data_IF_959449691514
#
_entry.id   IF_959449691514
#
_cell.length_a   1.000
_cell.length_b   1.000
_cell.length_c   1.000
_cell.angle_alpha   90.00
_cell.angle_beta   90.00
_cell.angle_gamma   90.00
#
_symmetry.space_group_name_H-M   'P 1'
#
loop_
_entity.id
_entity.type
_entity.pdbx_description
1 polymer ?
#
# COMPACT_ATOMS: atom_id res chain seq x y z
N UNK A 1 6.67 -22.32 1.45
CA UNK A 1 6.28 -23.93 0.71
C UNK A 1 5.00 -24.04 0.69
N UNK A 2 3.78 -23.47 -0.78
CA UNK A 2 3.17 -23.37 -0.61
C UNK A 2 2.45 -24.27 -1.16
N UNK A 3 1.63 -25.42 -0.65
CA UNK A 3 1.22 -26.59 -1.24
C UNK A 3 0.14 -26.09 -1.80
N UNK A 4 -0.26 -26.85 -3.32
CA UNK A 4 -1.41 -26.94 -4.03
C UNK A 4 -2.65 -27.64 -3.10
N UNK A 5 -3.81 -27.14 -3.65
CA UNK A 5 -5.25 -27.57 -2.96
C UNK A 5 -6.01 -27.19 -4.49
N UNK A 6 -6.44 -28.29 -5.09
CA UNK A 6 -7.05 -28.04 -5.96
C UNK A 6 -8.63 -27.34 -6.27
N UNK A 7 -9.04 -26.38 -7.26
CA UNK A 7 -10.41 -25.57 -7.58
C UNK A 7 -11.42 -26.60 -7.09
N UNK A 8 -11.99 -26.11 -6.78
CA UNK A 8 -13.95 -26.71 -6.89
C UNK A 8 -14.53 -25.40 -7.05
N UNK A 9 -15.21 -25.68 -8.18
CA UNK A 9 -16.07 -24.43 -8.87
C UNK A 9 -17.37 -25.16 -8.18
N UNK A 10 -18.33 -24.18 -8.08
CA UNK A 10 -20.07 -24.69 -8.01
C UNK A 10 -20.53 -24.59 -9.06
N UNK A 11 -21.33 -25.69 -9.27
CA UNK A 11 -22.03 -25.89 -10.66
C UNK A 11 -23.00 -24.37 -10.59
N UNK A 12 -23.79 -23.99 -11.46
CA UNK A 12 -24.20 -23.19 -12.07
C UNK A 12 -25.95 -24.06 -12.23
N UNK A 13 -26.97 -23.46 -11.66
CA UNK A 13 -28.41 -23.66 -11.70
C UNK A 13 -29.46 -22.59 -11.81
N UNK A 14 -30.06 -22.69 -12.61
CA UNK A 14 -30.92 -21.96 -13.29
C UNK A 14 -32.00 -21.37 -12.26
N UNK A 15 -32.20 -19.70 -12.60
CA UNK A 15 -33.49 -19.30 -12.42
C UNK A 15 -33.46 -17.73 -12.01
N UNK A 16 -33.64 -16.98 -13.08
CA UNK A 16 -34.83 -16.63 -13.82
C UNK A 16 -34.50 -15.45 -14.73
N UNK A 17 -35.30 -16.14 -15.46
CA UNK A 17 -35.55 -15.61 -17.19
C UNK A 17 -36.94 -14.32 -17.04
N UNK A 18 -37.27 -13.01 -16.34
CA UNK A 18 -38.38 -12.17 -16.98
C UNK A 18 -38.18 -10.79 -17.63
N UNK A 19 -38.26 -11.17 -19.45
CA UNK A 19 -38.13 -9.72 -19.87
C UNK A 19 -39.29 -8.74 -19.71
N UNK A 20 -39.03 -7.93 -19.57
CA UNK A 20 -40.23 -6.41 -20.40
C UNK A 20 -39.59 -4.97 -20.87
N UNK A 21 -38.82 -4.95 -21.50
CA UNK A 21 -39.23 -4.10 -22.47
C UNK A 21 -39.67 -2.92 -23.02
N UNK A 22 -38.77 -2.17 -23.92
CA UNK A 22 -38.97 -1.02 -24.50
C UNK A 22 -38.91 0.33 -23.85
N UNK A 23 -37.99 1.26 -24.05
CA UNK A 23 -38.05 2.25 -25.07
C UNK A 23 -36.72 3.12 -25.77
N UNK A 24 -35.64 2.80 -26.66
CA UNK A 24 -36.67 3.33 -28.34
C UNK A 24 -36.06 4.89 -27.94
N UNK A 25 -34.14 5.16 -28.14
CA UNK A 25 -34.03 6.34 -28.97
C UNK A 25 -32.42 6.25 -29.60
N UNK A 26 -32.57 5.94 -30.63
CA UNK A 26 -31.04 5.71 -31.54
C UNK A 26 -30.40 6.56 -31.78
N UNK A 27 -28.97 6.79 -31.75
CA UNK A 27 -28.33 7.24 -32.74
C UNK A 27 -26.46 7.38 -32.73
N UNK A 28 -26.28 6.48 -33.21
CA UNK A 28 -24.70 6.82 -33.95
C UNK A 28 -24.14 5.57 -34.03
N UNK A 29 -23.59 5.99 -35.68
CA UNK A 29 -23.33 4.60 -36.48
C UNK A 29 -21.60 4.29 -35.83
N UNK A 30 -21.58 3.06 -36.51
CA UNK A 30 -20.06 2.93 -36.29
C UNK A 30 -20.11 0.94 -36.21
N UNK A 31 -20.39 0.37 -37.21
CA UNK A 31 -19.74 -1.19 -37.75
C UNK A 31 -18.64 -1.23 -37.86
N UNK A 32 -17.69 -2.12 -36.12
CA UNK A 32 -16.98 -3.46 -36.32
C UNK A 32 -17.28 -4.34 -37.29
N UNK A 33 -16.76 -4.79 -37.91
CA UNK A 33 -16.74 -6.42 -38.32
C UNK A 33 -15.37 -6.93 -38.13
N UNK A 34 -16.15 -8.34 -37.06
CA UNK A 34 -15.07 -9.49 -36.83
C UNK A 34 -14.46 -9.97 -38.12
N UNK A 35 -13.02 -10.11 -38.28
CA UNK A 35 -12.52 -10.84 -39.42
C UNK A 35 -11.99 -12.15 -38.46
N UNK A 36 -12.35 -13.27 -38.90
CA UNK A 36 -12.37 -14.94 -38.59
C UNK A 36 -10.74 -15.16 -39.60
N UNK A 37 -10.19 -15.89 -38.32
CA UNK A 37 -8.77 -16.65 -38.83
C UNK A 37 -9.01 -17.76 -39.21
N UNK A 38 -9.43 -17.89 -40.65
CA UNK A 38 -9.57 -19.50 -40.95
C UNK A 38 -8.32 -20.01 -41.85
N UNK A 39 -7.51 -20.83 -41.70
CA UNK A 39 -6.20 -21.51 -42.15
C UNK A 39 -5.99 -21.57 -43.43
N UNK A 40 -5.30 -21.57 -44.49
CA UNK A 40 -4.91 -21.87 -45.52
C UNK A 40 -3.24 -22.12 -46.04
N UNK A 41 -2.32 -23.00 -45.37
CA UNK A 41 -0.77 -22.63 -45.94
C UNK A 41 -1.06 -24.42 -47.08
N UNK A 42 -0.87 -24.35 -48.02
CA UNK A 42 -0.15 -25.47 -48.66
C UNK A 42 -0.38 -24.34 -50.27
N UNK A 43 0.65 -24.81 -51.08
CA UNK A 43 1.41 -25.08 -52.54
C UNK A 43 1.95 -23.98 -53.39
N UNK A 44 3.12 -23.89 -52.68
CA UNK A 44 3.77 -23.33 -53.84
C UNK A 44 3.87 -24.37 -55.36
N UNK A 45 4.59 -23.88 -56.52
CA UNK A 45 5.30 -24.16 -57.54
C UNK A 45 4.57 -24.88 -58.71
N UNK A 46 4.38 -23.87 -59.80
CA UNK A 46 4.63 -24.25 -61.27
C UNK A 46 4.50 -22.61 -62.13
N UNK A 47 6.11 -22.53 -62.94
CA UNK A 47 6.08 -22.28 -63.84
C UNK A 47 5.13 -21.01 -65.24
N UNK A 48 5.85 -20.13 -65.46
CA UNK A 48 6.45 -19.60 -66.76
C UNK A 48 5.35 -18.88 -67.70
N UNK A 49 5.88 -17.96 -67.90
CA UNK A 49 5.62 -16.75 -69.44
C UNK A 49 4.29 -16.53 -69.87
N UNK A 50 4.65 -15.17 -70.45
CA UNK A 50 3.03 -14.48 -71.01
C UNK A 50 3.00 -13.04 -71.03
N UNK A 51 3.73 -12.55 -71.37
CA UNK A 51 3.37 -11.43 -72.19
C UNK A 51 2.01 -10.33 -72.32
N UNK A 52 1.92 -9.20 -71.96
CA UNK A 52 1.15 -7.92 -72.31
C UNK A 52 -0.22 -8.24 -72.50
N UNK A 53 -1.06 -7.02 -71.76
CA UNK A 53 -2.09 -5.80 -72.41
C UNK A 53 -2.64 -5.41 -70.90
N UNK A 54 -2.45 -3.53 -71.44
CA UNK A 54 -3.23 -2.82 -71.10
C UNK A 54 -4.48 -2.73 -70.42
N UNK A 55 -5.28 -3.00 -69.14
CA UNK A 55 -6.76 -2.35 -69.24
C UNK A 55 -6.31 -1.29 -67.64
N UNK A 56 -7.05 -0.44 -67.68
CA UNK A 56 -6.46 1.09 -67.08
C UNK A 56 -8.23 1.07 -65.91
N UNK A 57 -8.10 0.65 -64.72
CA UNK A 57 -8.68 0.88 -63.14
C UNK A 57 -8.24 1.51 -62.30
N UNK A 58 -9.00 2.98 -62.56
CA UNK A 58 -8.15 3.60 -61.62
C UNK A 58 -8.88 3.20 -60.34
N UNK A 59 -8.12 2.92 -59.44
CA UNK A 59 -8.24 3.34 -57.86
C UNK A 59 -8.09 4.73 -57.12
N UNK A 60 -8.61 5.30 -56.59
CA UNK A 60 -8.37 6.40 -56.01
C UNK A 60 -7.22 6.26 -54.88
N UNK A 61 -5.85 5.95 -54.84
CA UNK A 61 -5.20 6.40 -53.88
C UNK A 61 -5.47 7.67 -53.14
N UNK A 62 -5.99 7.64 -51.96
CA UNK A 62 -5.70 8.89 -51.02
C UNK A 62 -4.24 9.31 -50.78
N UNK A 63 -4.28 11.08 -51.08
CA UNK A 63 -2.78 11.44 -50.75
C UNK A 63 -2.83 10.86 -49.43
N UNK A 64 -1.92 9.85 -48.75
CA UNK A 64 -1.07 10.26 -47.07
C UNK A 64 -0.09 11.04 -47.34
N UNK A 65 -0.71 12.05 -46.45
CA UNK A 65 0.01 13.42 -46.20
C UNK A 65 1.62 13.52 -45.93
N UNK A 66 2.15 13.74 -47.05
CA UNK A 66 3.51 13.90 -47.23
C UNK A 66 3.88 13.99 -45.42
N UNK A 67 5.05 13.24 -44.94
CA UNK A 67 5.22 13.01 -43.33
C UNK A 67 6.34 14.75 -43.44
N UNK A 68 5.99 15.51 -42.32
CA UNK A 68 6.93 16.39 -41.70
C UNK A 68 8.13 16.32 -41.29
N UNK A 69 8.92 16.64 -42.27
CA UNK A 69 10.54 16.86 -42.40
C UNK A 69 11.18 16.42 -40.93
N UNK A 70 11.48 15.46 -40.84
CA UNK A 70 12.37 15.12 -39.31
C UNK A 70 13.51 16.04 -38.96
N UNK A 71 13.01 16.87 -38.61
CA UNK A 71 14.43 18.36 -38.36
C UNK A 71 15.20 17.49 -37.49
N UNK A 72 16.43 17.06 -38.05
CA UNK A 72 17.37 17.31 -37.39
C UNK A 72 18.36 17.85 -36.47
N UNK A 73 17.53 17.24 -35.11
CA UNK A 73 18.05 18.33 -33.86
C UNK A 73 19.08 18.15 -34.12
N UNK A 74 20.31 19.44 -33.46
CA UNK A 74 21.07 19.75 -33.45
C UNK A 74 21.66 18.67 -31.92
N UNK A 75 22.62 18.29 -31.51
CA UNK A 75 23.34 17.21 -30.83
C UNK A 75 23.03 18.26 -29.61
N UNK A 76 23.37 19.49 -29.46
CA UNK A 76 23.26 20.02 -28.77
C UNK A 76 21.82 20.61 -27.80
N UNK A 77 20.67 20.34 -28.92
CA UNK A 77 19.04 20.76 -28.75
C UNK A 77 18.83 19.31 -27.82
N UNK A 78 19.60 18.32 -28.76
CA UNK A 78 19.43 16.91 -27.49
C UNK A 78 19.66 16.55 -26.74
N UNK A 79 20.83 17.21 -26.19
CA UNK A 79 21.79 17.09 -25.62
C UNK A 79 20.88 17.47 -23.83
N UNK A 80 20.43 19.22 -24.27
CA UNK A 80 19.98 19.92 -23.32
C UNK A 80 18.31 19.85 -23.34
N UNK A 81 17.74 19.01 -23.91
CA UNK A 81 16.73 18.55 -23.54
C UNK A 81 16.65 16.93 -23.08
N UNK A 82 17.70 16.01 -23.55
CA UNK A 82 17.85 14.90 -22.39
C UNK A 82 18.65 15.56 -20.89
N UNK A 83 19.17 16.48 -21.08
CA UNK A 83 19.36 16.88 -19.58
C UNK A 83 18.37 17.60 -18.65
N UNK A 84 17.22 18.09 -19.43
CA UNK A 84 16.29 18.83 -19.17
C UNK A 84 14.90 17.75 -18.32
N UNK A 85 14.80 16.46 -19.12
CA UNK A 85 14.65 15.14 -18.54
C UNK A 85 15.04 14.41 -17.52
N UNK A 86 16.08 14.38 -17.84
CA UNK A 86 17.08 13.44 -16.52
C UNK A 86 16.87 14.47 -15.51
N UNK A 87 17.34 15.65 -15.38
CA UNK A 87 16.87 16.64 -14.21
C UNK A 87 15.92 16.61 -13.33
N UNK A 88 14.72 16.75 -14.34
CA UNK A 88 13.51 16.57 -14.40
C UNK A 88 12.67 15.16 -13.59
N UNK A 89 13.72 14.15 -14.37
CA UNK A 89 13.18 13.13 -13.71
C UNK A 89 14.26 12.59 -12.50
N UNK A 90 15.42 12.79 -12.21
CA UNK A 90 16.43 12.95 -10.98
C UNK A 90 15.74 13.70 -9.98
N UNK A 91 15.33 14.98 -10.10
CA UNK A 91 14.42 16.29 -8.92
C UNK A 91 13.48 15.67 -8.93
N UNK A 92 12.70 14.89 -9.53
CA UNK A 92 11.00 15.24 -9.28
C UNK A 92 10.74 13.75 -8.80
N UNK A 93 11.62 12.28 -9.09
CA UNK A 93 11.02 11.35 -8.46
C UNK A 93 11.94 10.94 -7.17
N UNK A 94 13.17 11.15 -7.36
CA UNK A 94 14.03 11.49 -6.13
C UNK A 94 13.89 12.29 -4.89
N UNK A 95 13.25 13.26 -5.22
CA UNK A 95 13.00 14.23 -3.93
C UNK A 95 11.65 14.12 -3.34
N UNK A 96 10.32 14.05 -4.00
CA UNK A 96 9.44 13.35 -4.06
C UNK A 96 9.30 12.05 -3.07
N UNK A 97 10.26 10.85 -3.31
CA UNK A 97 10.91 9.96 -2.84
C UNK A 97 10.88 10.48 -0.97
N UNK A 98 12.29 11.24 -0.92
CA UNK A 98 12.63 11.99 -0.23
C UNK A 98 11.85 12.63 1.32
N UNK A 99 10.81 13.43 0.56
CA UNK A 99 9.76 14.29 1.37
C UNK A 99 9.16 13.59 1.95
N UNK A 100 8.25 12.04 1.01
CA UNK A 100 7.66 11.19 1.72
C UNK A 100 8.23 10.37 2.62
N UNK A 101 9.70 10.06 2.59
CA UNK A 101 10.46 9.42 3.86
C UNK A 101 10.34 9.95 5.39
N UNK A 102 10.85 11.77 5.15
CA UNK A 102 10.82 12.75 5.67
C UNK A 102 9.22 13.16 7.03
N UNK A 103 8.25 13.18 5.73
CA UNK A 103 6.88 13.79 6.62
C UNK A 103 6.27 12.31 7.50
N UNK A 104 6.70 10.69 6.58
CA UNK A 104 5.93 9.75 7.57
C UNK A 104 7.13 9.93 8.57
N UNK A 105 8.06 9.82 8.45
CA UNK A 105 9.20 9.94 10.00
C UNK A 105 8.41 10.80 10.80
N UNK A 106 8.17 12.26 10.61
CA UNK A 106 7.66 13.00 11.37
C UNK A 106 6.26 12.60 12.01
N UNK A 107 5.63 12.21 11.42
CA UNK A 107 4.03 11.77 11.54
C UNK A 107 4.10 10.51 13.19
N UNK A 108 5.67 9.69 12.82
CA UNK A 108 6.02 7.95 13.48
C UNK A 108 6.23 9.24 15.01
N UNK A 109 6.83 10.05 14.70
CA UNK A 109 7.89 10.29 16.12
C UNK A 109 6.61 11.22 16.99
N UNK A 110 6.01 12.01 15.71
CA UNK A 110 4.32 12.67 16.56
C UNK A 110 3.65 11.70 17.70
N UNK A 111 3.26 10.72 16.57
CA UNK A 111 2.46 9.76 17.26
C UNK A 111 3.50 8.65 18.79
N UNK A 112 4.95 8.50 18.58
CA UNK A 112 5.28 7.58 19.69
C UNK A 112 5.59 8.26 20.68
N UNK A 113 5.84 9.70 20.59
CA UNK A 113 5.96 10.73 21.91
C UNK A 113 4.55 10.61 22.42
N UNK A 114 3.75 10.98 21.42
CA UNK A 114 2.11 11.41 22.51
C UNK A 114 2.01 9.70 22.96
N UNK A 115 2.00 8.82 22.63
CA UNK A 115 1.84 7.32 23.13
C UNK A 115 2.49 7.42 24.34
N UNK A 116 3.78 7.94 24.63
CA UNK A 116 5.03 7.57 25.94
C UNK A 116 4.30 8.52 26.89
N UNK A 117 3.54 9.93 26.04
CA UNK A 117 3.28 11.00 27.63
C UNK A 117 1.72 10.17 28.07
N UNK A 118 1.45 9.49 27.01
CA UNK A 118 -0.27 8.55 27.55
C UNK A 118 -0.04 7.56 28.38
N UNK A 119 1.16 6.62 28.13
CA UNK A 119 1.90 5.53 28.78
C UNK A 119 2.02 6.09 30.36
N UNK A 120 2.94 7.35 30.48
CA UNK A 120 3.78 7.92 31.77
C UNK A 120 2.11 8.33 32.48
N UNK A 121 1.38 9.03 32.13
CA UNK A 121 0.63 9.69 32.73
C UNK A 121 -0.96 8.57 33.11
N UNK A 122 -0.89 7.10 31.98
CA UNK A 122 -1.42 6.13 32.56
C UNK A 122 -0.99 5.60 34.04
N UNK A 123 0.46 5.28 34.06
CA UNK A 123 1.09 4.97 35.13
C UNK A 123 1.35 5.99 36.61
N UNK A 124 1.22 7.31 36.34
CA UNK A 124 1.27 7.94 37.12
C UNK A 124 0.11 8.01 37.88
N UNK A 125 -1.31 7.94 37.06
CA UNK A 125 -2.15 7.88 37.69
C UNK A 125 -2.65 6.64 38.38
N UNK A 126 -1.84 5.42 38.10
CA UNK A 126 -2.07 3.68 38.63
C UNK A 126 -1.71 4.31 39.93
N UNK A 127 -0.54 4.90 39.98
CA UNK A 127 0.49 4.75 41.53
C UNK A 127 -0.13 5.41 42.44
N UNK A 128 -0.57 7.10 41.90
CA UNK A 128 -1.91 7.84 42.62
C UNK A 128 -2.95 6.96 43.66
N UNK A 129 -3.65 6.32 42.50
CA UNK A 129 -4.91 5.40 43.18
C UNK A 129 -4.73 4.39 44.04
N UNK A 130 -3.36 3.72 43.70
CA UNK A 130 -2.54 2.89 44.93
C UNK A 130 -2.32 3.32 46.02
N UNK A 131 -1.97 4.32 46.42
CA UNK A 131 -1.54 4.87 46.98
C UNK A 131 -2.88 5.01 48.62
N UNK A 132 -3.87 4.86 47.83
CA UNK A 132 -4.88 5.08 48.42
C UNK A 132 -5.64 3.85 48.60
N UNK A 133 -6.25 2.75 47.76
CA UNK A 133 -6.50 1.68 47.89
C UNK A 133 -6.67 0.93 47.09
N UNK A 134 -6.41 -0.42 46.68
CA UNK A 134 -6.03 -1.40 45.80
C UNK A 134 -7.14 -1.25 44.86
N UNK A 135 -8.33 -1.12 45.41
CA UNK A 135 -9.82 -1.30 44.73
C UNK A 135 -9.82 0.07 44.02
N UNK A 136 -9.01 1.19 44.27
CA UNK A 136 -9.21 2.33 43.81
C UNK A 136 -8.25 2.20 42.24
N UNK A 137 -7.11 1.71 42.39
CA UNK A 137 -5.97 1.35 41.25
C UNK A 137 -6.46 0.37 40.38
N UNK A 138 -7.39 -0.78 40.78
CA UNK A 138 -8.05 -1.24 39.90
C UNK A 138 -9.07 -0.81 38.91
N UNK A 139 -9.65 0.39 39.70
CA UNK A 139 -10.77 1.03 38.96
C UNK A 139 -10.27 2.38 38.11
N UNK A 140 -8.83 2.73 38.43
CA UNK A 140 -8.61 3.72 37.75
C UNK A 140 -7.72 3.02 36.16
N UNK A 141 -7.63 1.76 36.74
CA UNK A 141 -6.95 0.98 35.09
C UNK A 141 -7.87 0.63 34.06
N UNK A 142 -8.96 0.29 34.83
CA UNK A 142 -9.74 -0.39 33.92
C UNK A 142 -11.03 1.19 33.13
N UNK A 143 -10.81 1.93 34.03
CA UNK A 143 -11.49 3.44 33.69
C UNK A 143 -10.48 4.08 32.62
N UNK A 144 -9.10 4.08 32.75
CA UNK A 144 -8.36 4.47 31.67
C UNK A 144 -8.51 3.47 30.65
N UNK A 145 -8.37 2.60 30.31
CA UNK A 145 -8.32 1.73 29.11
C UNK A 145 -10.03 2.20 28.26
N UNK A 146 -10.99 1.51 29.23
CA UNK A 146 -12.38 1.78 28.51
C UNK A 146 -12.57 3.53 27.96
N UNK A 147 -11.66 4.48 28.46
CA UNK A 147 -12.29 5.58 28.44
C UNK A 147 -11.60 6.01 27.25
N UNK A 148 -9.84 5.76 27.23
CA UNK A 148 -9.29 6.50 26.19
C UNK A 148 -9.87 5.20 24.87
N UNK A 149 -10.09 3.86 25.03
CA UNK A 149 -10.12 3.39 23.72
C UNK A 149 -11.62 3.51 23.32
N UNK A 150 -12.86 4.06 24.36
CA UNK A 150 -14.56 4.77 23.71
C UNK A 150 -14.11 5.85 23.03
N UNK A 151 -13.54 6.95 23.54
CA UNK A 151 -13.12 8.07 22.70
C UNK A 151 -12.52 7.90 21.59
N UNK A 152 -11.20 6.80 21.07
CA UNK A 152 -10.62 6.49 20.33
C UNK A 152 -12.18 5.85 19.09
N UNK A 153 -12.97 4.88 19.63
CA UNK A 153 -13.79 4.39 18.73
C UNK A 153 -14.77 5.53 18.17
N UNK A 154 -15.17 6.74 19.21
CA UNK A 154 -16.47 7.13 19.23
C UNK A 154 -15.49 8.54 17.75
N UNK A 155 -14.48 8.82 18.03
CA UNK A 155 -13.68 10.01 16.83
C UNK A 155 -13.97 9.05 16.21
N UNK A 156 -13.35 7.65 15.44
CA UNK A 156 -13.38 6.84 14.52
C UNK A 156 -14.48 6.89 13.58
N UNK A 157 -15.55 6.78 14.39
CA UNK A 157 -16.96 6.71 14.25
C UNK A 157 -17.76 7.92 13.72
N UNK A 158 -17.45 8.75 14.32
CA UNK A 158 -17.84 10.39 14.14
C UNK A 158 -17.28 10.83 13.09
N UNK A 159 -15.49 11.22 12.88
CA UNK A 159 -14.91 11.70 11.88
C UNK A 159 -14.49 10.86 10.33
N UNK A 160 -14.59 9.67 10.50
CA UNK A 160 -14.03 9.10 9.86
C UNK A 160 -14.27 7.43 9.94
N UNK A 161 -15.22 6.90 9.71
CA UNK A 161 -14.87 5.08 9.31
C UNK A 161 -14.33 4.43 8.87
N UNK A 162 -14.04 5.27 7.43
CA UNK A 162 -12.76 4.82 6.74
C UNK A 162 -11.45 4.79 7.12
N UNK A 163 -11.22 5.16 8.36
CA UNK A 163 -9.98 5.19 9.08
C UNK A 163 -9.88 3.39 9.81
N UNK A 164 -11.00 2.80 10.20
CA UNK A 164 -11.05 1.91 11.01
C UNK A 164 -10.68 0.80 10.71
N UNK A 165 -9.39 -0.64 11.33
CA UNK A 165 -8.89 -1.55 11.35
C UNK A 165 -7.37 -0.87 10.64
N UNK A 166 -6.21 -2.04 10.65
CA UNK A 166 -5.36 -1.84 9.46
C UNK A 166 -4.86 -0.91 8.47
N UNK A 167 -5.48 -0.98 7.39
CA UNK A 167 -5.71 -0.48 6.24
C UNK A 167 -4.72 -1.39 4.97
N UNK A 168 -4.11 -2.38 5.43
CA UNK A 168 -3.06 -3.01 4.54
C UNK A 168 -4.39 -3.69 3.27
N UNK A 169 -5.51 -4.05 3.73
CA UNK A 169 -5.61 -4.83 2.54
C UNK A 169 -6.67 -4.08 1.18
N UNK A 170 -6.97 -2.83 2.10
CA UNK A 170 -8.09 -1.65 1.39
C UNK A 170 -6.30 -1.16 0.54
N UNK A 171 -5.38 -0.80 0.55
CA UNK A 171 -4.28 -0.30 0.30
C UNK A 171 -3.91 -0.98 -1.08
N UNK A 172 -4.12 -2.62 -0.57
CA UNK A 172 -3.84 -3.44 -1.70
C UNK A 172 -4.82 -3.49 -2.73
N UNK A 173 -5.46 -3.44 -2.20
CA UNK A 173 -6.93 -3.72 -3.42
C UNK A 173 -6.93 -1.99 -4.26
N UNK A 174 -6.32 -1.00 -3.83
CA UNK A 174 -5.86 0.22 -4.24
C UNK A 174 -4.90 -0.05 -5.64
N UNK A 175 -3.74 -0.58 -4.87
CA UNK A 175 -2.76 -0.84 -5.44
C UNK A 175 -2.62 -1.81 -6.99
N UNK A 176 -4.21 -2.54 -6.60
CA UNK A 176 -4.48 -4.03 -7.86
C UNK A 176 -5.43 -2.94 -8.76
N UNK A 177 -5.72 -1.48 -8.97
CA UNK A 177 -6.14 -0.84 -9.81
C UNK A 177 -7.61 -0.48 -8.92
N UNK A 178 -8.27 -0.73 -7.73
CA UNK A 178 -9.64 -0.86 -7.71
C UNK A 178 -9.27 0.63 -6.58
N UNK A 179 -10.45 1.34 -7.14
CA UNK A 179 -10.68 2.84 -6.80
C UNK A 179 -11.85 2.90 -5.33
N UNK A 180 -11.13 3.25 -4.07
CA UNK A 180 -12.27 3.55 -3.27
C UNK A 180 -11.97 4.64 -2.53
N UNK A 181 -12.95 5.37 -2.83
CA UNK A 181 -13.74 6.69 -2.71
C UNK A 181 -13.64 7.10 -0.85
N UNK A 182 -12.82 8.29 -0.84
CA UNK A 182 -12.52 8.60 0.39
C UNK A 182 -11.52 8.03 1.36
N UNK A 183 -10.98 6.91 1.17
CA UNK A 183 -9.79 6.28 1.62
C UNK A 183 -9.13 6.59 1.77
N UNK A 184 -8.05 7.36 1.28
CA UNK A 184 -7.02 7.74 0.94
C UNK A 184 -6.86 9.53 1.13
N UNK A 185 -7.51 10.03 1.79
CA UNK A 185 -7.63 11.26 2.35
C UNK A 185 -7.10 12.31 3.35
N UNK A 186 -6.67 13.72 3.75
CA UNK A 186 -6.11 14.14 4.75
C UNK A 186 -7.05 13.90 6.13
N UNK A 187 -8.17 13.76 5.72
CA UNK A 187 -9.47 13.58 6.78
C UNK A 187 -8.86 12.40 7.67
N UNK A 188 -9.15 11.16 6.88
CA UNK A 188 -8.65 9.80 7.09
C UNK A 188 -7.36 9.74 7.63
N UNK A 189 -6.23 10.35 7.49
CA UNK A 189 -4.97 10.52 7.77
C UNK A 189 -5.13 10.88 9.24
N UNK A 190 -5.83 12.15 9.67
CA UNK A 190 -5.72 12.89 10.83
C UNK A 190 -6.46 11.98 11.61
N UNK A 191 -7.41 10.81 11.31
CA UNK A 191 -8.61 10.69 12.52
C UNK A 191 -7.46 9.19 12.52
N UNK A 192 -7.06 8.67 11.90
CA UNK A 192 -6.42 7.39 12.25
C UNK A 192 -4.80 8.03 13.07
N UNK A 193 -4.47 9.14 12.84
CA UNK A 193 -3.30 9.02 13.57
C UNK A 193 -3.31 9.11 14.98
N UNK A 194 -4.93 10.19 15.18
CA UNK A 194 -4.95 10.32 16.80
C UNK A 194 -5.73 8.81 17.62
N UNK A 195 -6.94 8.09 16.72
CA UNK A 195 -7.24 7.09 17.41
C UNK A 195 -6.73 6.11 17.57
N UNK A 196 -5.03 5.60 16.49
CA UNK A 196 -3.82 4.77 16.55
C UNK A 196 -3.00 5.10 18.63
N UNK A 197 -3.18 6.42 18.02
CA UNK A 197 -2.31 6.96 19.45
C UNK A 197 -3.45 6.84 20.80
N UNK A 198 -4.34 6.92 20.45
CA UNK A 198 -5.33 6.76 21.73
C UNK A 198 -5.74 4.98 21.97
N UNK A 199 -5.41 4.35 20.57
CA UNK A 199 -5.42 2.92 21.42
C UNK A 199 -4.06 1.95 21.95
N UNK A 200 -3.57 2.75 21.13
CA UNK A 200 -1.67 2.01 21.88
C UNK A 200 -1.66 2.46 23.31
N UNK A 201 -1.50 4.07 23.75
CA UNK A 201 -1.71 4.58 24.79
C UNK A 201 -2.74 4.19 25.61
N UNK A 202 -3.73 3.37 25.14
CA UNK A 202 -4.86 2.74 26.52
C UNK A 202 -4.35 1.39 26.54
N UNK A 203 -2.93 1.19 26.37
CA UNK A 203 -2.34 -0.61 26.39
C UNK A 203 -3.29 -1.52 25.74
N UNK A 204 -4.22 -1.27 25.08
CA UNK A 204 -4.64 -2.42 24.21
C UNK A 204 -3.62 -3.11 23.37
N UNK A 205 -3.07 -4.88 23.33
CA UNK A 205 -2.40 -5.28 23.07
C UNK A 205 -2.45 -5.03 20.88
N UNK A 206 -2.23 -3.60 20.49
CA UNK A 206 -2.36 -3.72 19.09
C UNK A 206 -0.74 -3.15 18.28
N UNK A 207 -0.49 -3.05 17.46
CA UNK A 207 0.31 -2.66 16.93
C UNK A 207 0.11 -1.39 15.95
N UNK A 208 1.13 -0.46 15.81
CA UNK A 208 1.16 0.62 14.69
C UNK A 208 1.22 0.32 13.80
N UNK A 209 1.50 -0.73 13.43
CA UNK A 209 2.32 -1.45 11.78
C UNK A 209 1.71 -1.03 10.78
N UNK A 210 0.37 -1.90 10.66
CA UNK A 210 -0.61 -1.56 10.30
C UNK A 210 -1.30 -0.38 9.59
N UNK A 211 -1.96 0.33 10.82
CA UNK A 211 -1.92 1.75 10.42
C UNK A 211 -0.99 2.51 9.93
N UNK A 212 0.70 2.28 9.97
CA UNK A 212 1.39 3.25 9.44
C UNK A 212 1.79 2.84 7.89
N UNK A 213 1.05 1.77 7.56
CA UNK A 213 1.03 1.11 6.12
C UNK A 213 0.06 1.98 5.61
N UNK A 214 -1.00 2.50 5.70
CA UNK A 214 -1.96 2.91 5.48
C UNK A 214 -2.08 4.59 5.43
N UNK A 215 -1.05 5.25 6.76
CA UNK A 215 -0.56 6.80 6.75
C UNK A 215 0.11 7.16 5.85
N UNK A 216 1.37 5.60 5.39
CA UNK A 216 2.19 5.91 4.25
C UNK A 216 1.59 5.93 2.78
N UNK A 217 0.16 5.31 2.82
CA UNK A 217 0.16 5.64 1.77
C UNK A 217 -0.63 6.87 1.38
N UNK A 218 -1.50 7.46 2.02
CA UNK A 218 -2.13 8.30 2.15
C UNK A 218 -1.49 9.93 1.98
N UNK A 219 0.08 9.66 2.91
CA UNK A 219 0.52 10.39 2.30
C UNK A 219 1.43 10.57 1.11
N UNK A 220 1.48 9.42 0.56
CA UNK A 220 2.35 9.22 -1.41
C UNK A 220 1.07 9.71 -2.02
N UNK A 221 -0.10 9.70 -1.87
CA UNK A 221 -1.17 10.28 -2.21
C UNK A 221 -1.34 11.51 -2.53
N UNK A 222 -1.10 11.83 -1.28
CA UNK A 222 -1.43 13.94 -0.53
C UNK A 222 -0.26 14.54 -1.63
N UNK A 223 1.11 14.01 -1.71
CA UNK A 223 2.19 14.40 -2.13
C UNK A 223 2.00 14.04 -3.68
N UNK A 224 1.27 12.95 -4.31
CA UNK A 224 1.24 13.26 -5.97
C UNK A 224 -0.03 13.99 -6.09
N UNK A 225 -0.60 14.78 -5.43
CA UNK A 225 -2.19 15.38 -5.94
C UNK A 225 -1.69 16.90 -5.78
N UNK A 226 -0.58 16.57 -4.27
CA UNK A 226 0.05 18.32 -4.68
C UNK A 226 1.30 19.15 -5.75
N UNK A 227 1.54 17.58 -6.07
CA UNK A 227 2.61 17.92 -7.16
C UNK A 227 2.60 17.89 -8.38
N UNK A 228 1.07 17.32 -8.72
CA UNK A 228 -0.29 17.76 -9.63
C UNK A 228 -0.51 18.99 -10.23
N UNK A 229 -0.99 19.50 -8.81
CA UNK A 229 -1.38 21.05 -8.69
C UNK A 229 -0.89 22.19 -8.96
N UNK A 230 0.63 22.03 -8.76
CA UNK A 230 1.74 22.56 -8.77
C UNK A 230 2.56 22.68 -9.86
N UNK A 231 1.99 21.26 -10.73
CA UNK A 231 2.65 21.50 -12.09
C UNK A 231 1.60 21.81 -13.27
N UNK A 232 1.83 22.39 -14.46
CA UNK A 232 0.55 22.71 -15.31
C UNK A 232 1.05 21.76 -16.08
N UNK A 233 1.41 20.32 -16.12
CA UNK A 233 1.02 19.86 -17.34
C UNK A 233 0.71 18.58 -17.17
N UNK A 234 -0.37 18.39 -17.57
CA UNK A 234 -1.09 17.31 -17.76
C UNK A 234 -1.16 15.76 -18.26
N UNK A 235 0.21 15.64 -17.83
CA UNK A 235 1.30 14.58 -18.64
C UNK A 235 1.70 13.50 -17.56
N UNK A 236 1.61 13.80 -16.66
CA UNK A 236 1.81 13.55 -15.15
C UNK A 236 0.95 12.60 -14.23
N UNK A 237 -0.61 12.28 -14.84
CA UNK A 237 -1.50 11.93 -14.28
C UNK A 237 -1.83 10.29 -15.01
N UNK A 238 -0.18 9.92 -14.71
CA UNK A 238 -0.61 8.14 -15.48
C UNK A 238 -0.78 7.67 -13.73
N UNK A 239 -1.81 6.66 -13.91
CA UNK A 239 -2.24 5.97 -12.76
C UNK A 239 -0.98 4.93 -12.01
N UNK A 240 -0.31 4.68 -13.45
CA UNK A 240 0.32 3.67 -12.60
C UNK A 240 1.70 4.17 -11.58
N UNK A 241 1.82 5.85 -11.82
CA UNK A 241 2.81 6.30 -11.27
C UNK A 241 2.32 6.76 -9.90
N UNK A 242 1.06 6.75 -9.62
CA UNK A 242 0.62 7.48 -8.36
C UNK A 242 0.34 5.50 -7.90
N UNK A 243 0.37 4.51 -8.36
CA UNK A 243 0.15 3.01 -7.57
C UNK A 243 2.32 2.62 -7.40
N UNK A 244 2.51 3.10 -8.40
CA UNK A 244 4.06 2.92 -7.56
C UNK A 244 4.54 3.98 -6.34
N UNK A 245 3.91 5.11 -6.27
CA UNK A 245 3.93 5.85 -5.17
C UNK A 245 3.76 5.39 -4.14
N UNK A 246 2.90 5.03 -4.21
CA UNK A 246 1.63 4.41 -3.54
C UNK A 246 2.38 2.87 -2.71
N UNK A 247 2.98 2.52 -3.53
CA UNK A 247 3.86 1.06 -2.63
C UNK A 247 5.11 1.64 -2.03
N UNK A 248 5.31 2.92 -2.53
CA UNK A 248 6.57 3.42 -1.94
C UNK A 248 6.30 4.20 -0.47
N UNK A 249 4.95 4.78 -0.26
CA UNK A 249 4.91 5.12 1.14
C UNK A 249 4.47 3.90 1.74
N UNK A 250 3.99 2.56 1.46
CA UNK A 250 3.55 1.61 2.46
C UNK A 250 4.63 1.11 2.84
N UNK A 251 5.80 0.72 1.83
CA UNK A 251 7.36 0.39 2.78
C UNK A 251 7.85 1.62 3.59
N UNK A 252 7.47 2.88 3.10
CA UNK A 252 8.24 3.88 3.78
C UNK A 252 7.58 4.08 5.54
N UNK A 253 5.74 3.74 5.49
CA UNK A 253 5.75 3.45 6.65
C UNK A 253 5.92 2.34 7.51
N UNK A 254 6.18 1.30 6.92
CA UNK A 254 7.30 -0.05 8.10
C UNK A 254 8.36 0.82 8.20
N UNK A 255 9.11 1.08 6.99
CA UNK A 255 10.70 1.96 7.50
C UNK A 255 10.32 2.41 8.95
N UNK A 256 9.36 3.21 8.93
CA UNK A 256 9.18 4.15 10.36
C UNK A 256 9.02 2.85 10.99
N UNK A 257 8.42 2.43 11.42
CA UNK A 257 8.05 1.57 12.60
C UNK A 257 9.07 0.45 13.05
N UNK A 258 10.02 0.15 12.02
CA UNK A 258 10.98 -1.03 12.53
C UNK A 258 12.20 -0.45 12.73
N UNK A 259 12.39 0.76 11.76
CA UNK A 259 13.66 1.53 11.71
C UNK A 259 14.31 0.71 10.72
N UNK A 260 13.83 -0.17 9.66
CA UNK A 260 14.66 -1.38 8.49
C UNK A 260 14.59 -1.40 7.44
N UNK A 261 15.35 -0.47 7.07
CA UNK A 261 15.13 0.22 5.30
C UNK A 261 15.03 -1.51 4.39
N UNK A 262 15.92 -1.84 4.18
CA UNK A 262 15.55 -2.98 3.64
C UNK A 262 14.55 -4.32 3.97
N UNK A 263 14.68 -4.34 5.09
CA UNK A 263 13.24 -5.31 5.50
C UNK A 263 11.90 -4.60 4.86
N UNK A 264 11.92 -3.28 5.13
CA UNK A 264 10.74 -2.90 5.00
C UNK A 264 10.25 -2.91 3.37
N UNK A 265 11.06 -2.24 2.80
CA UNK A 265 11.55 -2.60 0.88
C UNK A 265 10.73 -3.72 0.75
N UNK A 266 11.66 -5.09 1.00
CA UNK A 266 11.06 -6.63 0.85
C UNK A 266 9.50 -6.64 1.08
N UNK A 267 9.18 -6.05 2.75
CA UNK A 267 7.58 -6.13 3.06
C UNK A 267 7.21 -5.77 1.90
N UNK A 268 7.10 -4.38 1.29
CA UNK A 268 6.60 -3.60 0.32
C UNK A 268 6.16 -4.24 -1.07
N UNK A 269 7.06 -5.10 -1.85
CA UNK A 269 7.28 -5.71 -2.48
C UNK A 269 6.33 -7.28 -2.60
N UNK A 270 6.56 -8.04 -1.30
CA UNK A 270 5.94 -9.23 -0.85
C UNK A 270 4.44 -9.10 -0.93
N UNK A 271 3.88 -7.88 -0.28
CA UNK A 271 2.83 -7.43 0.24
C UNK A 271 1.80 -7.03 -0.74
N UNK A 272 2.27 -5.51 -0.93
CA UNK A 272 1.55 -4.83 -2.14
C UNK A 272 1.27 -5.29 -3.57
N UNK A 273 2.35 -5.72 -4.47
CA UNK A 273 2.57 -5.69 -5.96
C UNK A 273 2.93 -7.11 -6.30
N UNK A 274 1.51 -8.18 -7.46
CA UNK A 274 2.30 -9.53 -8.12
C UNK A 274 3.53 -8.96 -8.83
N UNK A 275 3.73 -7.94 -9.50
CA UNK A 275 4.88 -7.12 -10.36
C UNK A 275 5.18 -6.06 -9.72
N UNK A 276 6.49 -6.07 -10.01
CA UNK A 276 7.11 -4.96 -8.99
C UNK A 276 8.16 -4.17 -10.07
N UNK A 277 8.44 -3.05 -10.45
CA UNK A 277 9.12 -2.67 -11.23
C UNK A 277 10.71 -2.64 -10.47
N UNK A 278 11.98 -2.98 -11.16
CA UNK A 278 13.24 -2.81 -10.59
C UNK A 278 13.26 -1.03 -10.39
N UNK A 279 12.96 -0.22 -11.05
CA UNK A 279 13.53 1.02 -10.65
C UNK A 279 12.45 1.61 -9.25
N UNK A 280 11.57 1.14 -9.12
CA UNK A 280 10.61 1.27 -7.88
C UNK A 280 11.23 0.74 -6.14
N UNK A 281 12.39 -0.63 -6.70
CA UNK A 281 13.13 -1.34 -5.67
C UNK A 281 14.08 0.07 -5.23
N UNK A 282 14.85 1.10 -6.22
CA UNK A 282 15.90 1.75 -5.47
C UNK A 282 15.38 3.18 -4.91
N UNK A 283 13.97 3.75 -5.69
CA UNK A 283 13.18 4.66 -5.15
C UNK A 283 12.39 4.40 -3.87
N UNK A 284 12.28 2.97 -3.37
CA UNK A 284 11.55 2.48 -2.01
C UNK A 284 12.73 2.49 -1.02
N UNK A 285 14.07 1.71 -1.43
CA UNK A 285 15.10 1.92 -0.60
C UNK A 285 15.80 3.11 -0.07
N UNK A 286 15.72 4.15 -1.02
CA UNK A 286 16.03 6.02 -0.75
C UNK A 286 15.32 6.41 0.36
N UNK A 287 13.40 6.23 0.08
CA UNK A 287 13.02 6.88 0.81
C UNK A 287 12.55 6.40 2.34
N UNK A 288 12.60 5.09 2.37
CA UNK A 288 12.56 4.18 3.66
C UNK A 288 13.64 4.20 4.00
N UNK A 289 15.14 4.30 3.66
CA UNK A 289 16.71 4.87 4.36
C UNK A 289 16.44 6.44 4.20
N UNK A 290 15.63 7.26 4.22
CA UNK A 290 15.68 8.68 4.50
C UNK A 290 15.07 8.76 5.64
N UNK A 291 13.32 8.08 5.80
CA UNK A 291 12.48 8.15 7.14
C UNK A 291 13.33 7.43 7.95
N UNK A 292 14.12 6.44 8.02
CA UNK A 292 15.27 5.52 8.99
C UNK A 292 15.73 6.62 9.62
N UNK A 293 16.47 7.39 8.59
CA UNK A 293 17.61 8.52 9.21
C UNK A 293 17.02 9.84 10.00
N UNK A 294 15.87 10.15 9.76
CA UNK A 294 15.07 10.60 10.18
C UNK A 294 14.86 10.61 11.57
N UNK A 295 14.09 9.39 11.93
CA UNK A 295 13.78 9.12 12.47
C UNK A 295 15.00 8.42 13.89
N UNK A 296 16.04 8.00 13.88
CA UNK A 296 16.98 8.01 14.55
C UNK A 296 17.64 9.11 15.20
N UNK A 297 17.54 9.92 14.10
CA UNK A 297 18.03 11.37 14.43
C UNK A 297 17.17 12.50 15.64
N UNK A 298 16.15 11.89 14.85
CA UNK A 298 14.93 12.48 16.06
C UNK A 298 14.73 11.71 17.46
N UNK A 299 15.18 10.50 17.53
CA UNK A 299 15.38 10.03 18.97
C UNK A 299 16.83 10.12 19.76
N UNK A 300 17.84 9.57 19.07
CA UNK A 300 18.81 10.72 19.42
C UNK A 300 18.97 12.11 19.90
N UNK A 301 17.86 13.33 19.47
CA UNK A 301 17.73 14.43 19.84
C UNK A 301 16.73 14.33 21.40
N UNK A 302 15.81 13.57 21.16
CA UNK A 302 15.25 13.24 22.22
C UNK A 302 15.17 12.52 23.46
N UNK A 303 16.02 11.73 23.33
CA UNK A 303 16.34 10.67 24.79
C UNK A 303 17.64 11.18 24.93
N UNK A 304 18.01 11.48 26.17
CA UNK A 304 19.25 11.66 26.89
C UNK A 304 20.30 10.68 26.58
N UNK A 305 21.25 11.19 26.00
CA UNK A 305 22.86 10.63 25.82
C UNK A 305 23.25 9.63 26.05
N UNK A 306 23.25 9.22 27.89
CA UNK A 306 23.61 8.19 28.62
C UNK A 306 22.76 6.94 28.00
N UNK A 307 21.85 6.66 27.24
CA UNK A 307 21.45 5.50 26.66
C UNK A 307 21.46 5.13 24.93
N UNK A 308 21.74 6.63 24.44
CA UNK A 308 21.88 6.45 23.24
C UNK A 308 23.01 6.46 22.85
N UNK A 309 23.25 5.34 23.09
CA UNK A 309 24.72 4.46 21.98
C UNK A 309 24.43 4.28 20.56
N UNK A 310 25.39 5.13 19.65
CA UNK A 310 25.20 5.89 18.21
C UNK A 310 24.61 4.80 17.27
N UNK A 311 23.16 5.74 17.10
CA UNK A 311 22.03 4.95 15.59
C UNK A 311 21.89 3.55 15.90
N UNK A 312 21.74 3.19 17.31
CA UNK A 312 21.37 1.51 17.35
C UNK A 312 19.93 1.34 17.13
N UNK A 313 19.96 -0.04 16.42
CA UNK A 313 18.27 -0.16 16.49
C UNK A 313 18.06 -0.19 17.66
N UNK A 314 16.42 0.05 17.69
CA UNK A 314 15.56 0.06 18.51
C UNK A 314 15.20 -0.77 19.84
N UNK A 315 15.10 -2.26 19.29
CA UNK A 315 15.73 -3.01 20.26
C UNK A 315 17.16 -3.85 20.02
N UNK A 316 17.82 -3.09 20.93
CA UNK A 316 19.66 -3.78 21.04
C UNK A 316 19.07 -5.10 21.41
N UNK A 317 19.94 -6.00 20.89
CA UNK A 317 20.43 -7.99 21.72
C UNK A 317 22.06 -7.83 21.15
N UNK A 318 22.74 -8.16 22.32
CA UNK A 318 24.20 -9.06 22.24
C UNK A 318 24.02 -10.04 22.39
N UNK A 319 24.66 -10.54 20.98
CA UNK A 319 24.50 -12.21 20.93
C UNK A 319 26.36 -12.35 20.19
N UNK A 320 26.86 -13.47 20.83
CA UNK A 320 28.30 -13.55 20.63
C UNK A 320 28.44 -14.27 19.16
N UNK A 321 29.50 -14.29 18.72
CA UNK A 321 29.66 -14.81 17.43
C UNK A 321 29.89 -15.96 16.76
N UNK A 322 29.89 -17.01 17.80
CA UNK A 322 29.48 -18.51 17.60
C UNK A 322 28.16 -18.59 18.27
N UNK A 323 27.25 -18.43 17.94
CA UNK A 323 25.48 -18.85 19.05
C UNK A 323 25.17 -20.22 18.61
N UNK A 324 25.02 -20.43 17.19
CA UNK A 324 24.31 -21.77 16.95
C UNK A 324 25.42 -23.01 16.69
N UNK A 325 25.28 -24.21 16.35
CA UNK A 325 25.83 -25.26 16.54
C UNK A 325 25.00 -26.02 15.02
N UNK A 326 25.59 -26.96 14.26
CA UNK A 326 24.90 -27.53 12.65
C UNK A 326 23.74 -28.34 13.28
N UNK A 327 24.10 -29.18 14.28
CA UNK A 327 23.29 -29.94 14.99
C UNK A 327 22.05 -29.35 15.55
N UNK A 328 21.95 -28.09 15.72
CA UNK A 328 20.84 -27.02 15.74
C UNK A 328 20.11 -27.13 14.51
N UNK A 329 20.05 -27.17 13.72
CA UNK A 329 19.53 -26.75 12.29
C UNK A 329 17.77 -27.53 12.23
N UNK A 330 18.21 -29.04 12.84
CA UNK A 330 16.55 -29.66 12.88
C UNK A 330 15.76 -29.04 13.88
N UNK A 331 16.47 -28.77 14.86
CA UNK A 331 15.70 -28.33 15.72
C UNK A 331 15.05 -26.78 15.58
N UNK A 332 15.81 -26.05 14.83
CA UNK A 332 15.00 -24.34 14.08
C UNK A 332 14.04 -24.97 12.64
N UNK A 333 14.28 -25.91 12.56
CA UNK A 333 13.40 -26.52 10.83
C UNK A 333 11.69 -26.88 11.78
N UNK A 334 12.37 -27.59 13.21
CA UNK A 334 10.88 -28.36 13.66
C UNK A 334 9.85 -27.26 14.46
N UNK A 335 10.97 -26.39 15.01
CA UNK A 335 10.13 -25.08 15.36
C UNK A 335 9.26 -23.97 14.10
N UNK A 336 9.75 -23.67 12.97
CA UNK A 336 9.36 -23.13 12.18
C UNK A 336 8.10 -24.12 11.30
N UNK A 337 8.21 -25.32 11.51
CA UNK A 337 7.08 -26.18 11.18
C UNK A 337 5.95 -26.04 12.35
N UNK A 338 6.37 -26.03 13.77
CA UNK A 338 5.25 -25.82 14.81
C UNK A 338 4.74 -24.45 14.75
N UNK A 339 5.78 -23.09 14.39
CA UNK A 339 5.41 -22.24 14.40
C UNK A 339 3.98 -21.75 13.04
N UNK A 340 4.59 -22.70 12.07
CA UNK A 340 3.80 -22.29 10.77
C UNK A 340 2.90 -23.30 11.08
N UNK A 341 2.25 -24.26 11.59
CA UNK A 341 0.83 -24.80 12.05
C UNK A 341 0.02 -23.88 13.38
N UNK A 342 0.89 -23.05 13.96
CA UNK A 342 0.26 -22.32 15.06
C UNK A 342 -0.26 -21.41 14.29
N UNK A 343 0.23 -20.54 13.45
CA UNK A 343 0.06 -19.50 12.62
C UNK A 343 -0.87 -19.76 12.06
N UNK A 344 -1.52 -21.18 11.00
CA UNK A 344 -2.49 -21.81 10.15
C UNK A 344 -3.79 -21.60 11.11
N UNK A 345 -3.65 -21.90 12.41
CA UNK A 345 -4.82 -22.22 13.14
C UNK A 345 -5.10 -20.69 14.13
N UNK A 346 -3.98 -20.00 13.88
CA UNK A 346 -4.66 -18.49 14.55
C UNK A 346 -5.37 -17.88 13.53
N UNK A 347 -5.02 -18.16 12.15
CA UNK A 347 -5.72 -17.50 10.81
C UNK A 347 -7.30 -17.91 10.76
N UNK A 348 -7.37 -19.34 10.75
CA UNK A 348 -8.78 -20.09 10.97
C UNK A 348 -9.68 -19.80 12.09
N UNK A 349 -8.78 -19.59 13.25
CA UNK A 349 -9.48 -19.11 14.24
C UNK A 349 -10.15 -17.63 14.06
N UNK A 350 -9.80 -16.78 14.02
CA UNK A 350 -9.51 -15.17 13.83
C UNK A 350 -10.76 -15.36 12.36
N UNK A 351 -10.37 -16.35 11.30
CA UNK A 351 -11.78 -15.96 10.41
C UNK A 351 -13.20 -16.69 11.05
N UNK A 352 -13.06 -17.57 11.96
CA UNK A 352 -13.88 -18.12 12.44
C UNK A 352 -14.99 -17.20 12.88
N UNK A 353 -14.20 -16.87 13.97
CA UNK A 353 -14.50 -15.55 14.71
C UNK A 353 -15.08 -13.82 13.73
N UNK A 354 -14.62 -13.57 12.55
CA UNK A 354 -14.89 -12.92 11.56
C UNK A 354 -16.26 -13.24 10.86
N UNK A 355 -16.38 -14.49 10.59
CA UNK A 355 -17.16 -14.91 10.08
C UNK A 355 -18.13 -15.08 11.36
N UNK A 356 -18.19 -15.39 12.15
CA UNK A 356 -19.31 -15.29 13.13
C UNK A 356 -19.80 -14.67 13.60
N UNK A 357 -18.98 -13.36 13.65
CA UNK A 357 -19.72 -11.76 13.75
C UNK A 357 -20.56 -11.09 12.82
N UNK A 358 -20.48 -11.33 11.65
CA UNK A 358 -20.56 -11.63 10.47
C UNK A 358 -22.31 -12.27 10.36
N UNK A 359 -22.23 -13.40 10.83
CA UNK A 359 -23.51 -14.47 10.50
C UNK A 359 -24.24 -14.26 11.43
N UNK A 360 -24.08 -13.83 12.90
CA UNK A 360 -24.94 -13.78 13.94
C UNK A 360 -26.11 -12.57 14.04
N UNK A 361 -26.72 -12.78 14.51
CA UNK A 361 -28.09 -11.87 14.04
C UNK A 361 -27.77 -10.79 15.06
N UNK A 362 -28.05 -11.30 16.45
CA UNK A 362 -28.23 -10.47 18.12
C UNK A 362 -26.74 -9.38 17.78
N UNK A 363 -25.41 -10.32 17.23
CA UNK A 363 -24.35 -9.10 17.06
C UNK A 363 -24.91 -8.37 15.83
N UNK A 364 -25.35 -8.57 15.01
CA UNK A 364 -25.88 -7.46 13.90
C UNK A 364 -26.63 -6.55 14.25
N UNK A 365 -27.77 -6.74 15.13
CA UNK A 365 -29.13 -6.19 15.65
C UNK A 365 -28.10 -5.44 16.24
N UNK A 366 -27.41 -5.49 17.51
CA UNK A 366 -26.70 -4.81 18.48
C UNK A 366 -25.77 -3.74 17.98
N UNK A 367 -24.50 -3.93 16.77
CA UNK A 367 -23.52 -3.47 16.02
C UNK A 367 -23.90 -3.09 14.94
N UNK A 368 -24.80 -3.55 14.24
CA UNK A 368 -24.62 -3.79 12.94
C UNK A 368 -26.07 -2.68 12.02
N UNK A 369 -26.58 -1.61 13.23
CA UNK A 369 -27.69 -0.62 12.94
C UNK A 369 -26.47 0.41 11.88
N UNK A 370 -26.90 0.26 10.86
CA UNK A 370 -26.18 1.00 8.90
C UNK A 370 -26.26 2.67 9.52
#
# INVERSE_FOLDING_TARGET
MWLFLPDRRPSASSDARRNVDFASTANVNGSATLVDFGDANEQADRAEDGDDSEETTSFLMDEVPAGRPIRKESKAQFAQRHARNLLHFFVEDWFLSAMLGILTAIFSICIDVMIEYLNHYRMALYEYAKQHTDYMAFGTWLGYVTILTGLASFICFAFGRQAVGSGIPEVKVIIHGFTLHNYLTLRTLIVKMITVTMAIGAGIPVGKEGPFVHIGAIVANVLSKATATCRFNAFFSNEGRSMEMLSIGCAVGIACTFSAPAGAVLYGIESTSKYFAVKNYWRSFFATTCSAMIFRFAMNAIVPQQIAGTITAYYQTNFPKEVFVVEEIPIFMAMGVIFGLLAAVFIWFHRQVSLFKKKNKAYVAIFGKR
#
